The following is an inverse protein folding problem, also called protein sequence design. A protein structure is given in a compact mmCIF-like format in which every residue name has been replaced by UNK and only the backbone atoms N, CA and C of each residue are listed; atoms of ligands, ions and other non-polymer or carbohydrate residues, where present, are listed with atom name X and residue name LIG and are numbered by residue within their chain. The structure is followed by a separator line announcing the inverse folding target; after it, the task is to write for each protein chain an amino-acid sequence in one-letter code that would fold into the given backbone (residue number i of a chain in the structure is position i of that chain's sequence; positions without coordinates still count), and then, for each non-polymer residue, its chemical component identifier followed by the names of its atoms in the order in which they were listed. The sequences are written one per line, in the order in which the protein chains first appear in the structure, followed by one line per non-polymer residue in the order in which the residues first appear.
data_IF_640192457652
#
_entry.id   IF_640192457652
#
_cell.length_a   1.000
_cell.length_b   1.000
_cell.length_c   1.000
_cell.angle_alpha   90.00
_cell.angle_beta   90.00
_cell.angle_gamma   90.00
#
_symmetry.space_group_name_H-M   'P 1'
#
loop_
_entity.id
_entity.type
_entity.pdbx_description
1 polymer ?
#
# COMPACT_ATOMS: atom_id res chain seq x y z
N UNK A 1 -1.05 10.02 -17.93
CA UNK A 1 -0.71 8.12 -17.56
C UNK A 1 -1.66 7.02 -17.85
N UNK A 2 -1.51 6.38 -18.72
CA UNK A 2 -2.24 5.26 -18.97
C UNK A 2 -1.84 4.41 -18.16
N UNK A 3 -2.24 3.21 -18.22
CA UNK A 3 -1.65 1.40 -17.50
C UNK A 3 -0.12 1.23 -18.83
N UNK A 4 -0.01 1.90 -20.33
CA UNK A 4 0.88 1.65 -20.69
C UNK A 4 2.11 2.61 -20.42
N UNK A 5 1.68 3.84 -20.28
CA UNK A 5 2.61 4.90 -19.69
C UNK A 5 3.36 4.27 -18.23
N UNK A 6 2.35 4.45 -17.50
CA UNK A 6 3.41 3.39 -15.79
C UNK A 6 3.99 2.35 -16.56
N UNK A 7 3.75 1.68 -17.28
CA UNK A 7 4.59 0.01 -17.40
C UNK A 7 6.04 1.04 -18.09
N UNK A 8 5.47 1.48 -19.06
CA UNK A 8 7.36 2.20 -19.91
C UNK A 8 7.88 3.32 -18.79
N UNK A 9 7.19 4.00 -17.96
CA UNK A 9 8.12 4.51 -16.66
C UNK A 9 8.50 3.53 -15.96
N UNK A 10 8.30 2.28 -15.03
CA UNK A 10 8.75 1.57 -14.69
C UNK A 10 9.85 1.11 -15.44
N UNK A 11 9.74 0.55 -16.41
CA UNK A 11 10.98 -0.08 -17.21
C UNK A 11 12.12 1.28 -17.50
N UNK A 12 11.99 2.17 -17.59
CA UNK A 12 12.88 3.47 -17.46
C UNK A 12 14.18 3.09 -16.68
N UNK A 13 15.50 3.54 -16.92
CA UNK A 13 16.52 3.82 -16.08
C UNK A 13 16.45 4.39 -14.83
N UNK A 14 16.13 5.88 -15.33
CA UNK A 14 16.28 6.25 -14.62
C UNK A 14 15.31 6.69 -13.00
N UNK A 15 13.68 5.85 -13.65
CA UNK A 15 12.74 5.41 -12.41
C UNK A 15 13.07 4.18 -11.70
N UNK A 16 14.50 3.50 -12.55
CA UNK A 16 14.31 2.75 -11.66
C UNK A 16 15.73 3.31 -10.60
N UNK A 17 16.63 4.03 -10.76
CA UNK A 17 17.43 4.41 -10.07
C UNK A 17 17.15 5.69 -8.88
N UNK A 18 17.10 4.06 -7.58
CA UNK A 18 16.39 5.09 -6.75
C UNK A 18 17.40 6.21 -5.67
N UNK A 19 18.66 5.93 -6.00
CA UNK A 19 19.87 6.48 -5.39
C UNK A 19 20.39 8.16 -6.03
N UNK A 20 19.80 8.46 -7.23
CA UNK A 20 20.34 9.56 -8.04
C UNK A 20 18.96 10.15 -8.52
N UNK A 21 17.59 10.05 -8.11
CA UNK A 21 16.68 10.51 -8.67
C UNK A 21 16.47 11.92 -7.20
N UNK A 22 15.85 12.98 -7.93
CA UNK A 22 15.94 13.95 -7.62
C UNK A 22 14.65 14.59 -6.50
N UNK A 23 14.59 13.62 -6.25
CA UNK A 23 13.42 13.09 -5.32
C UNK A 23 13.45 13.16 -3.88
N UNK A 24 13.14 14.27 -3.02
CA UNK A 24 13.40 13.96 -1.42
C UNK A 24 12.08 13.40 -1.08
N UNK A 25 11.22 12.88 -1.59
CA UNK A 25 9.74 11.68 -1.49
C UNK A 25 10.04 10.76 -2.59
N UNK A 26 10.13 9.37 -2.06
CA UNK A 26 10.01 8.28 -2.95
C UNK A 26 8.27 7.94 -2.95
N UNK A 27 7.81 8.10 -2.19
CA UNK A 27 5.96 7.95 -2.89
C UNK A 27 5.56 8.43 -4.04
N UNK A 28 4.69 7.54 -4.51
CA UNK A 28 3.90 7.95 -6.09
C UNK A 28 2.59 7.28 -6.02
N UNK A 29 1.61 8.31 -6.62
CA UNK A 29 0.15 7.84 -6.79
C UNK A 29 0.18 7.69 -7.99
N UNK A 30 -0.45 6.37 -8.42
CA UNK A 30 -1.45 5.96 -9.64
C UNK A 30 -2.79 6.08 -9.51
N UNK A 31 -3.41 7.16 -9.63
CA UNK A 31 -4.65 6.96 -9.42
C UNK A 31 -5.81 6.34 -10.74
N UNK A 32 -6.96 5.91 -9.68
CA UNK A 32 -7.69 4.81 -11.50
C UNK A 32 -9.11 5.31 -10.57
N UNK A 33 -10.04 4.99 -11.88
CA UNK A 33 -11.70 5.26 -11.13
C UNK A 33 -11.95 3.57 -10.30
N UNK A 34 -12.52 3.96 -9.13
CA UNK A 34 -12.83 2.63 -8.14
C UNK A 34 -13.49 1.70 -8.84
N UNK A 35 -14.42 1.99 -10.24
CA UNK A 35 -15.26 0.91 -10.68
C UNK A 35 -14.02 -0.24 -11.70
N UNK A 36 -12.67 0.05 -11.94
CA UNK A 36 -11.77 -0.63 -12.12
C UNK A 36 -10.52 -1.32 -11.41
N UNK A 37 -11.35 -1.28 -9.81
CA UNK A 37 -10.80 -2.24 -8.70
C UNK A 37 -9.58 -3.37 -9.38
N UNK A 38 -11.30 -4.19 -9.75
CA UNK A 38 -10.35 -5.80 -10.53
C UNK A 38 -9.66 -5.74 -11.19
N UNK A 39 -9.60 -4.93 -12.57
CA UNK A 39 -9.14 -4.80 -13.44
C UNK A 39 -7.36 -4.24 -12.85
N UNK A 40 -7.46 -3.02 -12.43
CA UNK A 40 -6.25 -2.57 -12.05
C UNK A 40 -5.60 -3.81 -10.85
N UNK A 41 -5.79 -4.51 -10.11
CA UNK A 41 -5.46 -5.61 -9.42
C UNK A 41 -4.86 -6.88 -10.31
N UNK A 42 -5.48 -6.86 -11.58
CA UNK A 42 -5.02 -8.09 -12.07
C UNK A 42 -3.92 -7.26 -12.73
N UNK A 43 -3.81 -6.22 -13.18
CA UNK A 43 -2.34 -5.63 -13.90
C UNK A 43 -1.66 -5.29 -13.23
N UNK A 44 -1.76 -5.09 -11.84
CA UNK A 44 -0.65 -5.24 -10.82
C UNK A 44 -0.06 -6.37 -10.75
N UNK A 45 -0.56 -7.71 -10.83
CA UNK A 45 -0.32 -9.00 -10.98
C UNK A 45 1.04 -9.00 -12.76
N UNK A 46 0.32 -8.40 -13.81
CA UNK A 46 0.85 -8.48 -14.95
C UNK A 46 2.34 -7.75 -14.89
N UNK A 47 2.23 -6.73 -14.33
CA UNK A 47 3.62 -5.81 -14.20
C UNK A 47 4.56 -6.18 -14.12
N UNK A 48 4.36 -6.87 -12.08
CA UNK A 48 4.79 -7.95 -11.40
C UNK A 48 5.75 -8.81 -12.17
N UNK A 49 4.54 -9.30 -13.26
CA UNK A 49 5.04 -10.84 -14.30
C UNK A 49 5.87 -10.23 -14.98
N UNK A 50 6.02 -8.98 -15.48
CA UNK A 50 6.30 -8.26 -17.15
C UNK A 50 8.23 -7.81 -16.48
N UNK A 51 8.44 -7.10 -15.39
CA UNK A 51 9.20 -6.54 -14.64
C UNK A 51 10.17 -7.94 -14.02
N UNK A 52 9.76 -8.81 -13.57
CA UNK A 52 10.85 -9.84 -13.67
C UNK A 52 11.32 -10.68 -14.59
N UNK A 53 11.28 -10.41 -15.97
CA UNK A 53 11.86 -11.02 -17.26
C UNK A 53 12.86 -10.89 -17.27
N UNK A 54 14.25 -11.75 -18.33
CA UNK A 54 15.34 -11.31 -18.43
C UNK A 54 15.42 -9.74 -18.77
N UNK A 55 14.91 -9.21 -19.40
CA UNK A 55 15.21 -7.91 -19.96
C UNK A 55 14.95 -7.35 -19.20
N UNK A 56 14.42 -7.12 -17.90
CA UNK A 56 14.36 -5.83 -17.02
C UNK A 56 14.93 -6.42 -15.72
N UNK A 57 15.29 -7.80 -14.92
CA UNK A 57 15.83 -8.20 -13.80
C UNK A 57 15.36 -7.18 -12.39
N UNK A 58 13.98 -6.44 -12.22
CA UNK A 58 13.14 -6.08 -11.11
C UNK A 58 12.16 -7.23 -11.12
N UNK A 59 12.47 -7.19 -9.62
CA UNK A 59 11.59 -7.84 -8.60
C UNK A 59 10.64 -7.01 -7.67
N UNK A 60 9.81 -7.00 -7.91
CA UNK A 60 8.47 -6.21 -7.23
C UNK A 60 7.71 -6.68 -6.01
N UNK A 61 7.87 -6.05 -4.74
CA UNK A 61 6.93 -6.15 -3.57
C UNK A 61 5.43 -5.88 -4.04
N UNK A 62 4.58 -6.43 -4.14
CA UNK A 62 3.30 -6.16 -3.97
C UNK A 62 2.51 -6.31 -3.11
N UNK A 63 2.07 -5.49 -2.56
CA UNK A 63 1.17 -5.47 -0.62
C UNK A 63 -0.25 -4.99 -1.18
N UNK A 64 -0.98 -5.83 -0.95
CA UNK A 64 -2.25 -5.60 -0.92
C UNK A 64 -3.10 -5.05 0.65
N UNK A 65 -2.94 -4.02 0.93
CA UNK A 65 -2.98 -3.37 2.51
C UNK A 65 -3.89 -3.89 3.33
N UNK A 66 -5.20 -4.26 2.96
CA UNK A 66 -6.21 -5.29 3.54
C UNK A 66 -5.84 -6.18 3.79
N UNK A 67 -5.31 -7.07 2.92
CA UNK A 67 -4.50 -8.42 3.06
C UNK A 67 -3.58 -8.64 4.33
N UNK A 68 -2.57 -7.83 3.81
CA UNK A 68 -1.44 -7.61 4.70
C UNK A 68 -2.01 -7.01 6.19
N UNK A 69 -2.94 -6.18 6.37
CA UNK A 69 -3.60 -6.04 7.62
C UNK A 69 -4.34 -7.32 8.35
N UNK A 70 -4.92 -8.12 7.65
CA UNK A 70 -5.60 -9.29 7.91
C UNK A 70 -4.62 -9.80 8.42
N UNK A 71 -3.20 -10.12 7.63
CA UNK A 71 -2.47 -10.83 7.66
C UNK A 71 -1.62 -10.90 9.52
N UNK A 72 -1.35 -9.29 9.42
CA UNK A 72 -0.91 -8.60 11.00
C UNK A 72 -1.51 -8.93 12.08
N UNK A 73 -3.06 -8.72 11.78
CA UNK A 73 -3.94 -9.36 13.62
C UNK A 73 -4.07 -10.26 13.28
N UNK A 74 -4.19 -11.50 12.21
CA UNK A 74 -3.71 -13.07 12.18
C UNK A 74 -2.71 -13.78 13.33
N UNK A 75 -1.50 -12.90 13.09
CA UNK A 75 -0.19 -13.13 13.79
C UNK A 75 -0.40 -13.01 15.10
N UNK A 76 -1.23 -11.94 15.51
CA UNK A 76 -1.00 -11.49 16.68
C UNK A 76 -1.65 -12.29 17.57
N UNK A 77 -1.68 -12.75 18.67
CA UNK A 77 -1.98 -13.82 19.87
C UNK A 77 -2.66 -12.73 20.37
N UNK A 78 -4.47 -13.21 21.22
CA UNK A 78 -4.84 -11.98 22.20
C UNK A 78 -5.68 -13.52 22.76
N UNK A 79 -5.32 -13.35 24.29
CA UNK A 79 -5.81 -14.55 24.88
C UNK A 79 -5.54 -15.79 24.84
N UNK A 80 -6.74 -16.68 24.80
CA UNK A 80 -6.76 -18.43 24.28
C UNK A 80 -6.15 -18.56 23.01
N UNK A 81 -6.32 -17.12 21.89
CA UNK A 81 -6.40 -17.20 20.51
C UNK A 81 -5.27 -16.85 20.14
N UNK A 82 -4.54 -17.99 18.92
CA UNK A 82 -3.17 -17.14 18.72
C UNK A 82 -3.49 -16.52 17.13
N UNK A 83 -4.91 -15.81 17.21
CA UNK A 83 -5.27 -14.77 16.23
C UNK A 83 -6.45 -14.32 17.02
N UNK A 84 -5.76 -12.88 16.49
CA UNK A 84 -6.62 -11.39 16.78
C UNK A 84 -7.71 -11.72 15.51
N UNK A 85 -7.40 -11.71 15.15
CA UNK A 85 -8.48 -12.04 13.56
C UNK A 85 -9.63 -13.19 14.12
N UNK A 86 -9.19 -13.77 14.46
CA UNK A 86 -10.39 -14.83 14.56
C UNK A 86 -10.92 -14.77 15.39
N UNK A 87 -10.23 -14.02 16.73
CA UNK A 87 -11.08 -13.95 17.88
C UNK A 87 -11.88 -12.77 17.70
N UNK A 88 -11.97 -11.43 16.86
CA UNK A 88 -12.73 -10.29 16.80
C UNK A 88 -13.73 -11.25 15.81
N UNK A 89 -13.46 -12.00 14.57
CA UNK A 89 -14.57 -12.73 14.04
C UNK A 89 -15.04 -13.82 15.09
N UNK A 90 -15.30 -14.37 15.87
CA UNK A 90 -16.17 -15.37 16.44
C UNK A 90 -17.17 -14.37 17.30
N UNK A 91 -16.07 -13.05 17.93
CA UNK A 91 -16.45 -12.22 18.73
C UNK A 91 -17.73 -11.64 18.13
N UNK A 92 -17.89 -10.94 16.65
CA UNK A 92 -18.64 -10.56 16.16
C UNK A 92 -19.99 -11.24 15.78
N UNK A 93 -19.52 -12.31 15.46
CA UNK A 93 -20.56 -13.33 15.10
C UNK A 93 -21.88 -14.42 16.24
N UNK A 94 -20.83 -14.23 17.60
CA UNK A 94 -21.61 -14.49 18.49
C UNK A 94 -22.41 -13.67 19.64
N UNK A 95 -21.62 -12.60 19.41
CA UNK A 95 -22.31 -10.88 19.73
C UNK A 95 -22.20 -9.78 18.88
N UNK A 96 -23.32 -9.49 17.81
CA UNK A 96 -23.40 -8.54 16.78
C UNK A 96 -23.74 -7.48 17.89
N UNK A 97 -24.20 -7.19 18.97
CA UNK A 97 -23.86 -5.90 19.55
C UNK A 97 -22.26 -5.70 20.10
N UNK A 98 -21.61 -6.21 19.88
CA UNK A 98 -20.26 -5.65 19.76
C UNK A 98 -19.38 -5.22 18.49
N UNK A 99 -20.55 -4.93 17.80
CA UNK A 99 -19.86 -4.49 16.03
C UNK A 99 -19.16 -3.41 16.41
N UNK A 100 -19.63 -2.29 17.02
CA UNK A 100 -18.73 -0.80 17.05
C UNK A 100 -17.49 -0.82 18.11
N UNK A 101 -17.47 -2.20 18.85
CA UNK A 101 -16.18 -2.11 19.53
C UNK A 101 -14.84 -2.68 18.87
N UNK A 102 -15.56 -3.73 18.16
CA UNK A 102 -14.47 -4.78 16.98
C UNK A 102 -13.72 -3.41 16.07
N UNK A 103 -15.17 -2.47 15.11
CA UNK A 103 -14.74 -1.74 14.72
C UNK A 103 -13.50 -0.64 15.20
N UNK A 104 -13.90 -0.26 16.18
CA UNK A 104 -12.92 1.10 16.95
C UNK A 104 -11.43 -0.27 17.43
N UNK A 105 -11.62 -1.48 17.61
CA UNK A 105 -10.45 -2.21 17.92
C UNK A 105 -9.57 -2.20 16.41
N UNK A 106 -10.67 -2.36 15.32
CA UNK A 106 -9.75 -2.92 14.26
C UNK A 106 -8.92 -1.29 13.56
N UNK A 107 -9.89 -0.08 13.96
CA UNK A 107 -9.21 1.49 13.40
C UNK A 107 -8.18 1.68 14.50
N UNK A 108 -8.03 1.40 15.83
CA UNK A 108 -6.63 1.42 16.15
C UNK A 108 -5.87 0.41 16.17
N UNK A 109 -6.09 -0.61 15.55
CA UNK A 109 -4.74 -1.65 15.17
C UNK A 109 -3.98 -0.59 14.11
N UNK A 110 -5.31 -0.92 12.93
CA UNK A 110 -4.30 0.17 11.65
C UNK A 110 -3.91 1.00 11.33
N UNK A 111 -3.79 2.06 13.15
CA UNK A 111 -3.18 3.01 13.13
C UNK A 111 -2.12 3.18 13.92
N UNK A 112 -2.15 1.75 14.35
CA UNK A 112 -0.92 1.52 15.37
C UNK A 112 0.54 1.33 15.01
N UNK A 113 1.37 2.04 15.60
CA UNK A 113 3.43 1.88 15.13
C UNK A 113 3.21 0.43 14.44
N UNK A 114 2.96 -0.42 15.42
CA UNK A 114 2.86 -2.01 14.98
C UNK A 114 2.90 -2.62 13.71
N UNK A 115 1.71 -1.97 13.61
CA UNK A 115 1.16 -2.29 12.49
C UNK A 115 2.11 -2.16 10.91
N UNK A 116 2.49 -0.42 11.13
CA UNK A 116 3.34 0.40 10.16
C UNK A 116 4.65 -0.20 9.84
N UNK A 117 5.15 -0.84 11.29
CA UNK A 117 6.23 -1.54 11.36
C UNK A 117 5.98 -2.92 10.65
N UNK A 118 5.42 -3.67 10.85
CA UNK A 118 5.21 -4.45 10.01
C UNK A 118 5.34 -4.43 8.89
N UNK A 119 4.36 -3.81 7.97
CA UNK A 119 4.84 -3.19 6.24
C UNK A 119 5.72 -3.06 6.29
N UNK A 120 6.71 -1.90 6.91
CA UNK A 120 8.46 -1.92 6.98
C UNK A 120 9.06 -3.31 7.09
N UNK A 121 9.04 -3.85 8.03
CA UNK A 121 9.70 -4.71 8.14
C UNK A 121 9.44 -6.48 6.55
N UNK A 122 8.49 -6.17 5.96
CA UNK A 122 8.07 -6.91 5.12
C UNK A 122 8.50 -6.18 3.58
N UNK A 123 8.39 -4.99 3.94
CA UNK A 123 9.71 -4.05 2.74
C UNK A 123 10.75 -4.38 2.34
N UNK A 124 11.66 -4.14 3.79
CA UNK A 124 13.11 -4.23 4.10
C UNK A 124 13.62 -5.93 4.12
N UNK A 125 12.55 -7.18 4.49
CA UNK A 125 13.28 -8.41 3.94
C UNK A 125 12.87 -8.42 2.13
N UNK A 126 12.21 -7.70 1.62
CA UNK A 126 12.04 -8.09 0.03
C UNK A 126 13.17 -6.84 -0.20
N UNK A 127 13.65 -6.04 0.00
CA UNK A 127 14.38 -5.06 -0.28
C UNK A 127 16.19 -5.75 -0.30
N UNK A 128 16.37 -6.66 0.87
CA UNK A 128 17.53 -6.78 1.19
C UNK A 128 17.94 -8.19 0.48
N UNK A 129 16.90 -9.13 0.03
CA UNK A 129 17.45 -10.21 -1.10
C UNK A 129 18.74 -10.11 -1.20
N UNK A 130 19.79 -10.54 -1.41
CA UNK A 130 20.71 -10.91 -1.94
C UNK A 130 20.71 -12.05 -2.89
N UNK A 131 20.35 -11.49 -4.28
CA UNK A 131 20.09 -12.37 -5.72
C UNK A 131 20.51 -11.16 -6.82
N UNK A 132 20.59 -11.99 -8.21
CA UNK A 132 20.56 -11.07 -9.31
C UNK A 132 19.37 -10.31 -9.70
N UNK A 133 18.29 -10.01 -8.72
CA UNK A 133 17.44 -8.96 -9.07
C UNK A 133 16.94 -7.95 -8.01
N UNK A 134 17.46 -6.76 -9.15
CA UNK A 134 16.82 -5.12 -8.54
C UNK A 134 15.44 -5.21 -8.13
N UNK A 135 15.10 -4.62 -6.84
CA UNK A 135 14.14 -4.23 -6.02
C UNK A 135 13.74 -2.96 -6.16
N UNK A 136 13.97 -2.26 -6.32
CA UNK A 136 13.64 -0.64 -6.62
C UNK A 136 11.97 -0.75 -6.10
N UNK A 137 11.12 -1.10 -6.61
CA UNK A 137 9.88 -0.72 -6.24
C UNK A 137 9.15 -1.67 -5.13
N UNK A 138 8.27 -0.77 -4.39
CA UNK A 138 7.06 -1.30 -3.79
C UNK A 138 5.81 -0.84 -4.40
N UNK A 139 4.55 -1.91 -4.59
CA UNK A 139 3.61 -1.52 -4.74
C UNK A 139 2.22 -1.80 -4.15
N UNK A 140 1.42 -0.94 -3.07
CA UNK A 140 0.89 -0.71 -2.32
C UNK A 140 -0.67 -0.46 -3.15
N UNK A 141 -1.98 -1.25 -2.89
CA UNK A 141 -3.10 -1.43 -3.23
C UNK A 141 -4.27 -1.87 -2.26
N UNK A 142 -5.44 -2.12 -2.57
CA UNK A 142 -6.53 -2.34 -1.91
C UNK A 142 -6.73 -1.55 -0.93
N UNK A 143 -6.65 -0.08 -0.87
CA UNK A 143 -6.51 0.82 -0.39
C UNK A 143 -8.36 1.07 0.22
N UNK A 144 -8.94 0.87 -1.01
CA UNK A 144 -10.65 0.78 -1.46
C UNK A 144 -11.20 -0.06 0.13
N UNK A 145 -10.67 -1.20 0.07
CA UNK A 145 -11.06 -2.43 0.29
C UNK A 145 -10.58 -1.67 2.30
N UNK A 146 -9.15 -1.45 2.75
CA UNK A 146 -9.30 -0.95 4.06
C UNK A 146 -9.66 0.07 4.54
N UNK A 147 -10.65 1.00 3.79
CA UNK A 147 -11.51 1.56 4.06
C UNK A 147 -12.43 1.12 4.69
N UNK A 148 -13.41 1.18 6.20
CA UNK A 148 -12.80 2.91 6.63
C UNK A 148 -11.77 2.17 7.86
N UNK A 149 -11.36 1.93 7.94
CA UNK A 149 -10.18 1.22 8.82
C UNK A 149 -9.10 2.30 8.93
N UNK A 150 -8.63 2.22 8.10
CA UNK A 150 -7.33 3.18 7.63
C UNK A 150 -7.24 4.03 6.29
N UNK A 151 -7.00 5.72 6.08
CA UNK A 151 -6.86 6.05 4.97
C UNK A 151 -5.28 6.27 4.14
N UNK A 152 -5.56 6.57 3.04
CA UNK A 152 -4.09 6.81 2.26
C UNK A 152 -2.90 7.48 3.11
N UNK A 153 -3.41 8.76 3.35
CA UNK A 153 -2.83 9.42 4.01
C UNK A 153 -1.91 9.76 5.05
N UNK A 154 -3.18 8.81 6.06
CA UNK A 154 -2.81 8.86 7.62
C UNK A 154 -1.64 7.68 7.35
N UNK A 155 -2.11 6.42 6.47
CA UNK A 155 -0.83 5.48 6.60
C UNK A 155 0.76 6.18 5.93
N UNK A 156 0.33 6.80 4.67
CA UNK A 156 1.95 7.69 4.66
C UNK A 156 2.37 8.44 4.90
N UNK A 157 1.88 9.41 6.13
CA UNK A 157 2.22 10.04 7.12
C UNK A 157 2.77 9.30 7.93
N UNK A 158 2.43 8.32 8.47
CA UNK A 158 2.97 6.92 10.00
C UNK A 158 4.38 6.57 8.96
N UNK A 159 4.41 6.17 7.66
CA UNK A 159 5.17 5.58 7.22
C UNK A 159 6.32 6.15 6.96
N UNK A 160 6.63 7.89 7.01
CA UNK A 160 7.30 9.07 6.99
C UNK A 160 8.88 8.53 7.62
N UNK A 161 8.47 7.90 9.20
CA UNK A 161 9.44 7.67 9.77
C UNK A 161 10.43 6.80 9.35
N UNK A 162 9.67 5.48 8.96
CA UNK A 162 10.16 4.04 8.98
C UNK A 162 11.23 4.02 7.14
N UNK A 163 10.90 5.68 6.58
CA UNK A 163 11.30 5.47 4.98
C UNK A 163 12.38 5.51 4.41
N UNK A 164 12.47 5.08 3.86
CA UNK A 164 14.32 4.66 3.07
C UNK A 164 14.33 5.07 1.72
N UNK A 165 14.01 6.64 1.60
CA UNK A 165 14.06 7.18 0.71
C UNK A 165 14.63 7.05 -0.94
N UNK A 166 16.11 6.22 -0.40
CA UNK A 166 16.95 5.98 -1.62
C UNK A 166 17.03 4.64 -2.34
N UNK A 167 16.71 4.02 -1.08
CA UNK A 167 16.20 2.68 -1.39
C UNK A 167 15.24 2.16 -2.49
N UNK A 168 14.39 2.73 -2.34
CA UNK A 168 13.09 2.25 -3.14
C UNK A 168 11.57 3.29 -3.30
N UNK A 169 11.29 3.07 -4.35
CA UNK A 169 9.82 3.86 -4.66
C UNK A 169 8.71 3.28 -4.50
N UNK A 170 7.72 3.85 -3.85
CA UNK A 170 6.52 3.22 -3.60
C UNK A 170 5.29 3.93 -4.48
N UNK A 171 4.62 2.97 -4.93
CA UNK A 171 3.94 3.08 -5.96
C UNK A 171 2.20 2.39 -5.19
N UNK A 172 1.83 3.64 -4.97
CA UNK A 172 0.16 3.52 -4.20
C UNK A 172 -1.05 3.68 -5.32
N UNK A 173 -1.56 2.27 -5.84
CA UNK A 173 -2.98 2.66 -6.68
C UNK A 173 -3.84 2.95 -5.75
N UNK A 174 -4.55 4.27 -6.20
CA UNK A 174 -5.28 5.15 -5.50
C UNK A 174 -6.36 4.96 -6.12
N UNK A 175 -7.97 4.27 -5.21
CA UNK A 175 -9.24 4.32 -6.02
C UNK A 175 -10.30 5.48 -6.34
N UNK A 176 -9.92 6.54 -6.90
CA UNK A 176 -10.24 7.39 -6.77
C UNK A 176 -9.18 9.20 -7.51
N UNK A 177 -9.74 10.12 -6.75
CA UNK A 177 -8.97 11.15 -7.68
C UNK A 177 -8.49 12.01 -6.62
N UNK A 178 -7.43 12.83 -7.02
CA UNK A 178 -6.99 14.14 -5.84
C UNK A 178 -7.63 15.05 -6.86
N UNK A 179 -8.01 15.98 -5.57
CA UNK A 179 -8.64 17.58 -5.52
C UNK A 179 -7.97 18.33 -4.98
N UNK A 180 -6.81 19.22 -5.58
CA UNK A 180 -5.99 19.89 -5.07
C UNK A 180 -5.09 19.38 -4.12
N UNK A 181 -4.79 19.49 -2.45
CA UNK A 181 -4.46 19.31 -1.48
C UNK A 181 -4.97 18.02 -0.91
N UNK A 182 -6.15 17.42 -1.33
CA UNK A 182 -6.97 16.61 -0.38
C UNK A 182 -7.23 15.02 -1.82
N UNK A 183 -7.89 14.24 -0.94
CA UNK A 183 -7.56 12.79 -1.83
C UNK A 183 -9.18 12.85 -2.00
N UNK A 184 -9.54 12.32 -2.89
CA UNK A 184 -11.06 11.83 -3.03
C UNK A 184 -11.35 10.18 -2.79
N UNK A 185 -11.80 9.41 -2.12
CA UNK A 185 -11.66 8.10 -2.21
C UNK A 185 -12.76 7.75 -2.98
N UNK A 186 -13.22 6.79 -3.39
CA UNK A 186 -14.36 6.58 -4.69
C UNK A 186 -14.93 7.26 -5.40
N UNK A 187 -14.33 8.96 -5.22
CA UNK A 187 -14.89 10.16 -5.67
C UNK A 187 -15.81 10.65 -4.84
N UNK A 188 -16.32 10.71 -3.92
CA UNK A 188 -17.25 10.42 -3.27
C UNK A 188 -17.03 10.89 -1.21
N UNK A 189 -15.89 9.80 -1.18
CA UNK A 189 -15.41 10.47 0.40
C UNK A 189 -14.43 11.49 0.29
N UNK A 190 -14.74 12.94 0.52
CA UNK A 190 -13.80 13.74 0.92
C UNK A 190 -12.43 13.18 1.83
N UNK A 191 -11.05 13.80 1.63
CA UNK A 191 -10.13 13.53 2.48
C UNK A 191 -9.97 15.57 3.14
N UNK A 192 -10.09 15.73 4.53
CA UNK A 192 -9.86 16.92 5.04
C UNK A 192 -8.41 17.49 4.96
N UNK A 193 -7.37 16.58 4.86
CA UNK A 193 -6.20 16.30 5.68
C UNK A 193 -5.60 16.40 4.56
N UNK A 194 -4.25 17.14 4.33
CA UNK A 194 -2.98 17.50 2.87
C UNK A 194 -2.24 16.29 3.34
N UNK A 195 -1.53 16.22 2.45
CA UNK A 195 -0.73 15.14 2.49
C UNK A 195 0.71 15.35 0.97
N UNK A 196 1.95 15.39 1.61
CA UNK A 196 2.95 15.69 0.36
C UNK A 196 3.23 14.45 -0.24
N UNK A 197 2.76 14.11 -0.86
CA UNK A 197 3.07 12.94 -2.28
C UNK A 197 3.84 13.37 -3.56
N UNK A 198 4.74 12.78 -4.26
CA UNK A 198 5.08 12.98 -5.50
C UNK A 198 4.00 12.13 -6.80
N UNK A 199 3.01 12.57 -7.11
CA UNK A 199 2.21 11.96 -7.89
C UNK A 199 2.58 11.81 -9.38
N UNK A 200 2.83 10.73 -9.88
CA UNK A 200 2.91 9.94 -11.23
C UNK A 200 1.52 10.87 -12.00
N UNK A 201 2.25 12.04 -12.24
CA UNK A 201 0.80 12.72 -13.11
C UNK A 201 0.38 12.49 -14.41
N UNK A 202 -0.68 12.46 -14.51
CA UNK A 202 -1.01 12.20 -15.76
C UNK A 202 -0.92 13.50 -16.13
N UNK A 203 -0.09 13.92 -16.65
CA UNK A 203 -0.31 14.77 -17.98
C UNK A 203 -0.93 14.55 -19.08
#
# INVERSE_FOLDING_TARGET
MTIKELDDKLNSPGFQDTENGDLFYNFFIYQYPAEKEYDIRKQIQEFKQNLIRPTNYVDVLTLDLFEEFCNYLNGQKFLKFDSMLQYLLEKEQEQPDTSDKIFSTLERHAHSEKFVKYLHERIVAHITIDDEYRRPYVFIYGIGTMYPYLRANELLAKYEDYNETGRYKIILFYPGHREQSSFKLFDTLNDHHTYRATFLINE
#
